data_IF_089533233559
#
_entry.id   IF_089533233559
#
_cell.length_a   1.000
_cell.length_b   1.000
_cell.length_c   1.000
_cell.angle_alpha   90.00
_cell.angle_beta   90.00
_cell.angle_gamma   90.00
#
_symmetry.space_group_name_H-M   'P 1'
#
loop_
_entity.id
_entity.type
_entity.pdbx_description
1 polymer ?
#
# COMPACT_ATOMS: atom_id res chain seq x y z
N UNK A 1 6.95 -15.85 10.09
CA UNK A 1 6.49 -14.39 9.51
C UNK A 1 5.09 -14.35 9.64
N UNK A 2 4.74 -13.10 10.25
CA UNK A 2 3.30 -12.68 10.89
C UNK A 2 3.08 -11.48 10.51
N UNK A 3 1.64 -11.15 10.08
CA UNK A 3 0.96 -9.95 9.98
C UNK A 3 0.25 -9.70 11.12
N UNK A 4 0.73 -8.24 11.97
CA UNK A 4 0.27 -8.22 13.32
C UNK A 4 -0.95 -6.76 13.30
N UNK A 5 -2.07 -6.72 13.18
CA UNK A 5 -2.76 -5.74 12.81
C UNK A 5 -2.45 -5.00 14.24
N UNK A 6 -1.82 -3.59 13.87
CA UNK A 6 -1.57 -2.41 14.41
C UNK A 6 -3.83 -1.73 14.97
N UNK A 7 -3.86 -1.82 15.72
CA UNK A 7 -5.12 -1.11 16.36
C UNK A 7 -5.52 0.07 17.30
N UNK A 8 -4.36 0.13 17.92
CA UNK A 8 -3.63 0.99 18.62
C UNK A 8 -2.72 2.49 17.88
N UNK A 9 -3.56 3.26 17.90
CA UNK A 9 -2.41 4.43 17.20
C UNK A 9 -1.85 5.33 18.35
N UNK A 10 -1.75 4.97 19.76
CA UNK A 10 -0.89 5.49 20.29
C UNK A 10 0.36 4.85 20.82
N UNK A 11 1.19 5.39 21.40
CA UNK A 11 2.41 4.56 22.24
C UNK A 11 3.78 3.85 21.09
N UNK A 12 4.73 3.33 21.67
CA UNK A 12 5.91 2.99 20.96
C UNK A 12 5.75 2.33 19.77
N UNK A 13 4.84 1.22 20.05
CA UNK A 13 4.99 0.72 18.61
C UNK A 13 4.62 1.71 17.68
N UNK A 14 3.26 2.30 17.63
CA UNK A 14 2.79 3.02 16.66
C UNK A 14 3.71 4.26 16.74
N UNK A 15 4.23 4.81 17.21
CA UNK A 15 5.37 6.13 16.79
C UNK A 15 6.76 5.05 15.94
N UNK A 16 7.26 4.25 16.47
CA UNK A 16 8.18 3.20 15.12
C UNK A 16 7.86 3.21 13.95
N UNK A 17 6.46 2.13 14.00
CA UNK A 17 5.63 2.45 12.55
C UNK A 17 5.80 3.83 12.25
N UNK A 18 5.46 4.69 11.99
CA UNK A 18 4.91 6.18 11.74
C UNK A 18 6.86 6.73 11.38
N UNK A 19 7.67 6.30 12.11
CA UNK A 19 9.49 6.56 11.85
C UNK A 19 9.65 5.92 10.57
N UNK A 20 9.11 4.55 10.22
CA UNK A 20 9.44 3.79 9.24
C UNK A 20 8.74 4.53 7.97
N UNK A 21 7.44 4.56 8.46
CA UNK A 21 6.49 5.21 7.08
C UNK A 21 7.17 6.65 6.54
N UNK A 22 7.40 7.15 7.30
CA UNK A 22 7.94 8.76 7.65
C UNK A 22 9.43 8.45 6.38
N UNK A 23 10.09 7.56 7.02
CA UNK A 23 11.49 7.21 5.94
C UNK A 23 11.04 6.73 5.07
N UNK A 24 10.44 6.52 4.80
CA UNK A 24 9.95 5.13 3.58
C UNK A 24 9.17 6.11 2.54
N UNK A 25 8.35 7.18 2.72
CA UNK A 25 7.49 7.56 1.81
C UNK A 25 7.89 8.82 1.92
N UNK A 26 7.89 9.77 0.20
CA UNK A 26 7.48 11.44 0.74
C UNK A 26 7.02 11.52 0.88
N UNK A 27 7.22 13.13 1.60
CA UNK A 27 5.96 14.02 2.51
C UNK A 27 4.37 14.58 1.82
N UNK A 28 4.66 14.14 0.11
CA UNK A 28 3.13 14.42 -0.56
C UNK A 28 2.74 12.95 -0.83
N UNK A 29 3.11 11.88 -0.80
CA UNK A 29 3.03 10.81 -1.07
C UNK A 29 2.17 9.96 0.25
N UNK A 30 2.13 10.36 1.07
CA UNK A 30 1.57 9.88 3.06
C UNK A 30 0.91 11.25 3.47
N UNK A 31 -0.10 10.40 4.62
CA UNK A 31 -0.81 10.90 5.37
C UNK A 31 0.04 11.51 6.25
N UNK A 32 -0.38 12.70 7.20
CA UNK A 32 0.04 13.25 8.20
C UNK A 32 0.07 12.35 9.90
N UNK A 33 0.09 12.76 10.51
CA UNK A 33 0.33 11.26 11.85
C UNK A 33 -0.90 11.52 11.81
N UNK A 34 -1.61 12.72 12.87
CA UNK A 34 -3.16 12.76 13.14
C UNK A 34 -3.97 12.31 12.07
N UNK A 35 -3.81 12.36 10.41
CA UNK A 35 -4.64 11.79 9.66
C UNK A 35 -4.24 10.39 9.55
N UNK A 36 -3.39 9.30 9.59
CA UNK A 36 -2.41 8.07 10.21
C UNK A 36 -3.49 7.84 11.17
N UNK A 37 -3.81 8.62 11.98
CA UNK A 37 -4.48 8.12 13.37
C UNK A 37 -6.18 7.83 12.87
N UNK A 38 -6.44 9.01 12.45
CA UNK A 38 -8.20 9.09 11.72
C UNK A 38 -8.22 7.69 10.57
N UNK A 39 -7.51 7.33 9.98
CA UNK A 39 -7.79 6.61 8.86
C UNK A 39 -7.49 4.85 9.52
N UNK A 40 -6.91 4.68 10.99
CA UNK A 40 -7.40 3.90 11.91
C UNK A 40 -8.32 3.29 12.42
N UNK A 41 -9.05 4.42 11.99
CA UNK A 41 -10.55 4.08 13.07
C UNK A 41 -11.44 3.39 12.11
N UNK A 42 -11.28 3.32 10.79
CA UNK A 42 -11.67 2.61 9.88
C UNK A 42 -11.91 1.49 9.64
N UNK A 43 -12.56 0.62 9.70
CA UNK A 43 -12.52 -0.97 9.56
C UNK A 43 -12.56 -1.76 8.54
N UNK A 44 -12.23 -0.85 7.62
CA UNK A 44 -11.44 -1.32 6.59
C UNK A 44 -10.11 -1.23 6.19
N UNK A 45 -9.49 -0.16 6.92
CA UNK A 45 -8.29 0.59 6.92
C UNK A 45 -7.20 -0.40 7.56
N UNK A 46 -6.65 -0.89 7.13
CA UNK A 46 -5.37 -2.14 8.02
C UNK A 46 -4.35 -1.71 7.91
N UNK A 47 -3.45 -1.42 9.53
CA UNK A 47 -2.03 -1.12 9.41
C UNK A 47 -1.57 -1.50 9.98
N UNK A 48 -0.63 -3.14 9.18
CA UNK A 48 -0.54 -3.84 9.52
C UNK A 48 1.05 -4.20 9.72
N UNK A 49 1.86 -4.38 10.79
CA UNK A 49 3.15 -4.95 11.13
C UNK A 49 3.59 -6.05 10.66
N UNK A 50 4.82 -5.56 9.85
CA UNK A 50 5.14 -7.48 9.34
C UNK A 50 6.59 -8.25 10.59
N UNK A 51 6.09 -9.13 11.18
CA UNK A 51 7.25 -9.63 12.20
C UNK A 51 7.85 -10.93 11.70
N UNK A 52 8.75 -11.29 12.09
CA UNK A 52 9.54 -12.69 11.81
C UNK A 52 10.45 -13.06 13.11
N UNK A 53 10.03 -13.76 13.43
CA UNK A 53 10.70 -14.31 14.64
C UNK A 53 10.87 -13.19 15.63
N UNK A 54 10.21 -12.96 15.88
CA UNK A 54 10.38 -11.64 17.44
C UNK A 54 10.35 -10.59 16.44
N UNK A 55 10.92 -10.13 15.83
CA UNK A 55 11.41 -9.18 15.00
C UNK A 55 10.83 -8.00 13.83
N UNK A 56 10.41 -7.11 14.09
CA UNK A 56 9.85 -6.28 13.81
C UNK A 56 10.61 -5.98 12.23
N UNK A 57 9.90 -6.04 10.95
CA UNK A 57 10.68 -6.46 9.79
C UNK A 57 10.24 -5.25 8.79
N UNK A 58 8.96 -4.88 8.98
CA UNK A 58 8.41 -3.67 7.96
C UNK A 58 6.91 -3.60 8.53
N UNK A 59 6.35 -2.85 7.31
CA UNK A 59 4.43 -2.50 7.67
C UNK A 59 4.08 -2.60 6.11
N UNK A 60 2.95 -3.24 6.24
CA UNK A 60 1.84 -2.84 5.32
C UNK A 60 0.77 -1.90 5.25
N UNK A 61 0.17 -1.16 4.65
CA UNK A 61 -1.20 -0.23 4.99
C UNK A 61 -2.19 -0.37 3.83
N UNK A 62 -3.25 -1.40 4.31
CA UNK A 62 -3.85 -1.63 3.18
C UNK A 62 -5.54 -1.74 3.18
N UNK A 63 -6.33 -1.15 2.18
CA UNK A 63 -7.53 -1.11 2.32
C UNK A 63 -8.28 -2.42 2.13
N UNK A 64 -8.96 -3.30 3.06
CA UNK A 64 -10.03 -4.29 2.68
C UNK A 64 -11.06 -4.10 3.14
N UNK A 65 -11.68 -4.09 1.43
CA UNK A 65 -13.23 -4.43 1.00
C UNK A 65 -14.27 -5.11 0.27
N UNK A 66 -15.32 -5.03 0.53
CA UNK A 66 -15.49 -6.50 -0.50
C UNK A 66 -15.40 -6.80 -1.63
N UNK A 67 -14.78 -6.49 -2.48
CA UNK A 67 -14.69 -6.52 -3.81
C UNK A 67 -13.28 -6.79 -4.11
N UNK A 68 -12.30 -6.22 -3.34
CA UNK A 68 -10.68 -6.20 -3.36
C UNK A 68 -9.94 -5.64 -2.32
N UNK A 69 -8.76 -5.37 -2.24
CA UNK A 69 -8.03 -5.11 -1.57
C UNK A 69 -6.86 -4.30 -1.75
N UNK A 70 -7.09 -2.64 -1.75
CA UNK A 70 -5.55 -2.36 -2.26
C UNK A 70 -4.72 -1.73 -0.94
N UNK A 71 -3.46 -2.13 -1.68
CA UNK A 71 -2.28 -2.03 -0.78
C UNK A 71 -1.55 0.13 -1.29
N UNK A 72 -2.02 0.72 -0.68
CA UNK A 72 -1.64 1.95 -0.64
C UNK A 72 -0.31 2.26 0.40
N UNK A 73 0.33 1.62 0.93
CA UNK A 73 1.36 1.72 1.30
C UNK A 73 2.75 0.60 1.54
N UNK A 74 3.60 -0.02 1.26
CA UNK A 74 4.15 -1.30 1.69
C UNK A 74 5.35 -0.75 1.57
N UNK A 75 6.20 -1.04 2.49
CA UNK A 75 7.94 -1.01 3.05
C UNK A 75 8.61 -2.41 3.47
N UNK A 76 9.73 -2.68 3.55
CA UNK A 76 10.41 -3.35 4.42
C UNK A 76 11.34 -2.20 4.83
N UNK A 77 12.05 -2.83 6.29
CA UNK A 77 13.47 -2.20 6.98
C UNK A 77 14.50 -2.24 5.65
N UNK A 78 15.31 -1.33 5.48
CA UNK A 78 16.48 -1.21 4.41
C UNK A 78 17.27 -2.27 4.87
N UNK A 79 17.95 -2.75 6.24
CA UNK A 79 18.64 -4.03 6.70
C UNK A 79 18.17 -5.44 6.57
N UNK A 80 16.50 -5.83 6.26
CA UNK A 80 15.96 -6.45 5.95
C UNK A 80 15.61 -7.32 4.58
N UNK A 81 15.55 -6.21 3.40
CA UNK A 81 15.24 -6.35 2.39
C UNK A 81 16.94 -7.09 1.72
N UNK A 82 15.98 -8.05 0.74
CA UNK A 82 16.42 -8.79 -0.35
C UNK A 82 16.73 -10.32 0.37
N UNK A 83 15.82 -10.46 1.91
CA UNK A 83 15.45 -11.92 2.33
C UNK A 83 14.17 -12.57 1.90
N UNK A 84 13.28 -12.19 0.92
CA UNK A 84 12.25 -12.35 0.69
C UNK A 84 11.03 -12.61 1.55
N UNK A 85 11.11 -10.99 2.27
CA UNK A 85 9.93 -10.65 2.93
C UNK A 85 8.76 -9.75 2.95
N UNK A 86 9.56 -9.21 1.32
CA UNK A 86 8.06 -8.26 0.75
C UNK A 86 7.55 -9.39 0.12
N UNK A 87 8.44 -10.74 -0.66
CA UNK A 87 7.29 -11.98 -1.66
C UNK A 87 6.74 -12.80 -0.61
N UNK A 88 7.01 -12.53 0.86
CA UNK A 88 6.30 -13.60 1.55
C UNK A 88 4.96 -12.48 2.20
N UNK A 89 4.93 -11.68 2.07
CA UNK A 89 4.27 -10.40 2.81
C UNK A 89 2.68 -10.31 1.69
N UNK A 90 3.34 -10.31 0.26
CA UNK A 90 2.45 -10.17 -0.89
C UNK A 90 1.61 -12.16 -1.01
N UNK A 91 2.03 -12.72 -0.90
CA UNK A 91 1.58 -14.13 -0.57
C UNK A 91 0.75 -14.33 0.43
N UNK A 92 0.97 -13.48 1.48
CA UNK A 92 -0.05 -14.02 2.73
C UNK A 92 -1.34 -13.36 2.24
N UNK A 93 -0.98 -11.88 1.71
CA UNK A 93 -2.53 -10.78 1.29
C UNK A 93 -2.92 -11.56 0.21
N UNK A 94 -2.42 -11.92 -0.72
CA UNK A 94 -3.01 -12.94 -2.04
C UNK A 94 -3.87 -14.48 -1.10
N UNK A 95 -3.36 -14.88 -0.19
CA UNK A 95 -4.11 -15.84 0.51
C UNK A 95 -5.78 -15.56 0.63
N UNK A 96 -5.89 -14.22 0.87
CA UNK A 96 -7.78 -13.57 0.87
C UNK A 96 -8.46 -14.21 -0.15
N UNK A 97 -7.64 -14.38 -1.52
CA UNK A 97 -8.55 -14.61 -2.56
C UNK A 97 -9.39 -13.51 -2.96
N UNK A 98 -8.61 -12.60 -2.77
CA UNK A 98 -9.79 -11.45 -3.43
C UNK A 98 -8.44 -10.71 -4.88
N UNK A 99 -9.31 -9.70 -5.62
CA UNK A 99 -8.41 -8.86 -6.49
C UNK A 99 -7.70 -7.67 -5.16
N UNK A 100 -6.48 -7.67 -5.41
CA UNK A 100 -5.16 -7.24 -4.98
C UNK A 100 -5.05 -5.92 -6.13
N UNK A 101 -4.86 -4.67 -5.84
CA UNK A 101 -4.95 -3.20 -6.35
C UNK A 101 -3.58 -2.67 -5.57
N UNK A 102 -2.64 -2.04 -6.56
CA UNK A 102 -2.06 -1.07 -6.04
C UNK A 102 -1.34 0.08 -7.19
N UNK A 103 -0.78 0.78 -6.52
CA UNK A 103 -0.21 2.09 -7.61
C UNK A 103 1.34 1.85 -7.58
N UNK A 104 2.10 2.08 -8.42
CA UNK A 104 3.56 2.29 -8.99
C UNK A 104 3.49 3.28 -9.99
N UNK A 105 4.90 3.99 -9.58
CA UNK A 105 5.59 5.40 -10.68
C UNK A 105 5.33 4.29 -11.52
N UNK A 106 5.34 5.61 -12.60
CA UNK A 106 5.46 4.90 -14.18
C UNK A 106 7.34 4.41 -14.41
N UNK A 107 7.32 3.53 -14.88
CA UNK A 107 8.53 2.71 -15.27
C UNK A 107 9.83 4.25 -15.56
N UNK A 108 9.98 5.05 -15.04
CA UNK A 108 10.85 5.70 -16.29
C UNK A 108 12.14 6.14 -15.69
N UNK A 109 12.63 5.15 -14.41
CA UNK A 109 14.41 5.11 -14.03
C UNK A 109 14.55 3.45 -13.27
N UNK A 110 15.85 3.70 -12.91
CA UNK A 110 15.72 1.84 -12.35
C UNK A 110 15.24 1.67 -10.93
N UNK A 111 14.93 2.45 -10.23
CA UNK A 111 13.91 2.29 -9.22
C UNK A 111 12.30 2.27 -8.94
N UNK A 112 11.52 2.26 -10.42
CA UNK A 112 10.84 2.52 -10.93
C UNK A 112 10.13 0.94 -11.43
N UNK A 113 11.57 1.12 -12.64
CA UNK A 113 11.44 -0.28 -13.21
C UNK A 113 11.46 -1.71 -12.16
N UNK A 114 12.64 -1.44 -11.24
CA UNK A 114 12.70 -2.63 -10.30
C UNK A 114 11.55 -2.95 -9.56
N UNK A 115 10.88 -1.92 -8.94
CA UNK A 115 9.35 -2.15 -8.41
C UNK A 115 8.67 -2.31 -9.04
N UNK A 116 8.46 -2.45 -10.63
CA UNK A 116 7.65 -3.10 -11.33
C UNK A 116 7.95 -4.43 -11.42
N UNK A 117 9.28 -4.77 -11.29
CA UNK A 117 9.74 -6.26 -12.04
C UNK A 117 9.41 -6.97 -10.53
N UNK A 118 9.53 -6.71 -9.52
CA UNK A 118 9.11 -7.01 -8.08
C UNK A 118 7.79 -7.30 -8.02
N UNK A 119 6.56 -6.92 -8.98
CA UNK A 119 5.40 -7.11 -8.27
C UNK A 119 5.23 -7.98 -9.57
N UNK A 120 5.44 -7.95 -10.87
CA UNK A 120 5.54 -8.84 -11.67
C UNK A 120 5.63 -9.93 -11.62
N UNK A 121 7.35 -10.53 -10.91
CA UNK A 121 7.55 -11.88 -10.45
C UNK A 121 6.16 -12.29 -9.15
N UNK A 122 5.75 -11.55 -8.50
CA UNK A 122 4.85 -12.00 -7.77
C UNK A 122 3.41 -12.34 -8.02
N UNK A 123 3.12 -12.15 -9.68
CA UNK A 123 2.50 -12.19 -10.48
C UNK A 123 1.26 -11.06 -10.19
N UNK A 124 2.02 -10.20 -10.10
CA UNK A 124 0.98 -9.16 -10.13
C UNK A 124 1.12 -8.44 -12.25
N UNK A 125 -0.02 -8.09 -12.66
CA UNK A 125 -0.18 -7.78 -14.05
C UNK A 125 -0.39 -6.08 -14.06
N UNK A 126 0.32 -5.40 -14.64
CA UNK A 126 0.03 -4.33 -15.34
C UNK A 126 -0.98 -3.99 -16.34
N UNK A 127 -1.63 -3.24 -15.95
CA UNK A 127 -2.95 -2.29 -16.29
C UNK A 127 -2.66 -0.86 -16.84
N UNK A 128 -3.41 -1.01 -18.39
CA UNK A 128 -3.49 0.54 -18.77
C UNK A 128 -4.61 0.75 -19.28
N UNK A 129 -5.00 1.53 -17.77
CA UNK A 129 -5.57 2.37 -17.33
C UNK A 129 -4.50 3.67 -17.69
N UNK A 130 -5.46 4.76 -17.77
CA UNK A 130 -4.34 6.04 -17.37
C UNK A 130 -5.12 6.66 -16.12
N UNK A 131 -3.89 6.83 -15.15
CA UNK A 131 -4.36 6.98 -13.93
C UNK A 131 -3.43 7.82 -12.96
N UNK A 132 -4.42 8.67 -12.67
CA UNK A 132 -3.99 9.75 -12.17
C UNK A 132 -4.46 9.93 -10.55
N UNK A 133 -3.58 9.49 -9.41
CA UNK A 133 -3.60 9.49 -8.22
C UNK A 133 -4.12 10.93 -7.37
N UNK A 134 -5.27 11.39 -6.67
CA UNK A 134 -5.29 12.11 -5.81
C UNK A 134 -3.96 12.75 -5.06
N UNK A 135 -3.54 14.26 -4.59
CA UNK A 135 -2.57 14.10 -3.68
C UNK A 135 -3.18 13.96 -2.52
N UNK A 136 -1.80 14.08 -1.67
CA UNK A 136 -2.38 13.37 -0.44
C UNK A 136 -1.90 14.60 0.70
N UNK A 137 -2.51 16.16 0.42
CA UNK A 137 -2.35 17.35 0.69
C UNK A 137 -3.14 18.08 -0.30
N UNK A 138 -4.29 18.86 0.55
CA UNK A 138 -5.44 19.58 -0.17
C UNK A 138 -4.54 20.70 -1.02
N UNK A 139 -4.83 20.64 -2.23
CA UNK A 139 -4.11 21.12 -3.28
C UNK A 139 -2.98 21.17 -3.62
N UNK A 140 -2.86 20.07 -3.60
CA UNK A 140 -1.38 19.63 -3.95
C UNK A 140 -1.85 18.71 -5.52
N UNK A 141 -0.85 18.38 -6.23
CA UNK A 141 -0.77 17.88 -7.98
C UNK A 141 -1.46 16.36 -7.04
N UNK A 142 -1.66 16.05 -8.86
CA UNK A 142 -1.81 14.86 -9.38
C UNK A 142 -1.13 14.57 -9.84
N UNK A 143 -0.68 12.98 -9.50
CA UNK A 143 0.61 12.13 -10.11
C UNK A 143 0.00 11.28 -10.80
N UNK A 144 0.42 11.13 -12.01
CA UNK A 144 0.49 10.25 -13.15
C UNK A 144 1.22 8.72 -12.63
N UNK A 145 0.18 7.81 -12.15
CA UNK A 145 0.70 6.25 -11.75
C UNK A 145 -0.04 5.14 -12.58
N UNK A 146 0.87 3.66 -12.06
CA UNK A 146 0.20 2.57 -12.67
C UNK A 146 -0.15 2.08 -12.03
N UNK A 147 -1.41 1.51 -12.81
CA UNK A 147 -2.40 0.62 -11.66
C UNK A 147 -1.69 -1.11 -11.92
N UNK A 148 -1.41 -1.55 -10.96
CA UNK A 148 -0.83 -2.83 -10.78
C UNK A 148 -2.09 -4.04 -9.90
N UNK A 149 -2.19 -5.26 -10.38
CA UNK A 149 -3.18 -6.18 -9.90
C UNK A 149 -2.64 -7.41 -10.26
N UNK A 150 -3.49 -8.16 -9.28
CA UNK A 150 -3.39 -9.85 -8.59
C UNK A 150 -4.65 -10.62 -8.61
N UNK A 151 -5.34 -11.13 -9.35
CA UNK A 151 -4.07 -12.28 -9.83
C UNK A 151 -3.91 -12.33 -11.45
N UNK A 152 -4.70 -11.15 -12.28
CA UNK A 152 -5.09 -10.71 -13.56
C UNK A 152 -4.87 -9.32 -13.84
N UNK A 153 -5.41 -8.72 -14.86
CA UNK A 153 -5.89 -7.32 -15.06
C UNK A 153 -7.39 -7.28 -15.05
N UNK A 154 -7.46 -6.76 -14.16
CA UNK A 154 -8.94 -6.17 -13.97
C UNK A 154 -10.05 -5.24 -14.97
N UNK A 155 -11.21 -5.80 -15.31
CA UNK A 155 -11.95 -4.80 -16.23
C UNK A 155 -12.11 -3.59 -15.89
N UNK A 156 -12.64 -2.88 -16.34
CA UNK A 156 -12.81 -1.30 -16.53
C UNK A 156 -14.07 -0.94 -15.42
N UNK A 157 -14.69 -1.54 -15.22
CA UNK A 157 -15.82 -1.76 -14.20
C UNK A 157 -15.31 -1.65 -12.23
N UNK A 158 -14.13 -2.56 -12.27
CA UNK A 158 -13.49 -2.50 -10.81
C UNK A 158 -12.73 -1.42 -10.98
N UNK A 159 -11.75 -1.01 -12.17
CA UNK A 159 -10.82 0.47 -11.90
C UNK A 159 -12.07 1.20 -11.73
N UNK A 160 -13.21 1.47 -12.03
CA UNK A 160 -14.08 2.74 -11.58
C UNK A 160 -14.73 2.46 -10.14
N UNK A 161 -15.35 1.62 -9.83
CA UNK A 161 -15.50 0.87 -8.48
C UNK A 161 -13.77 1.58 -7.22
N UNK A 162 -13.10 1.28 -7.73
CA UNK A 162 -11.80 1.38 -7.46
C UNK A 162 -11.21 3.01 -7.04
N UNK A 163 -11.30 2.99 -8.70
CA UNK A 163 -10.66 5.31 -8.41
C UNK A 163 -11.78 5.63 -7.59
N UNK A 164 -13.13 5.58 -7.43
CA UNK A 164 -14.22 5.95 -6.63
C UNK A 164 -14.33 6.22 -5.20
N UNK A 165 -13.50 4.42 -5.00
CA UNK A 165 -13.25 4.53 -3.69
C UNK A 165 -12.15 5.20 -2.96
N UNK A 166 -10.94 5.23 -4.01
CA UNK A 166 -10.11 5.81 -3.17
C UNK A 166 -10.32 7.41 -3.35
N UNK A 167 -10.91 7.94 -4.51
CA UNK A 167 -11.42 9.49 -4.25
C UNK A 167 -12.44 9.47 -3.28
N UNK A 168 -13.49 9.38 -3.07
CA UNK A 168 -14.14 9.58 -2.00
C UNK A 168 -13.79 8.92 -0.66
N UNK A 169 -13.11 7.73 -0.27
CA UNK A 169 -12.82 6.78 0.82
C UNK A 169 -11.51 7.49 1.81
N UNK A 170 -10.58 7.04 0.86
CA UNK A 170 -9.20 6.73 0.68
C UNK A 170 -8.47 8.32 1.13
N UNK A 171 -9.14 9.17 0.35
CA UNK A 171 -8.84 10.61 0.41
C UNK A 171 -9.51 11.67 1.33
N UNK A 172 -10.50 10.52 1.90
CA UNK A 172 -11.45 11.15 3.36
C UNK A 172 -10.96 11.73 4.52
N UNK A 173 -9.45 10.86 4.54
CA UNK A 173 -8.41 10.96 5.57
C UNK A 173 -7.07 11.59 4.97
N UNK A 174 -7.32 12.87 4.08
CA UNK A 174 -6.16 13.55 3.99
C UNK A 174 -5.88 15.13 4.86
#
# INVERSE_FOLDING_TARGET
MELISLRDSRGKIFDTAMKLYEKSFPKYERRSYDAQQRAMYDEQFHFDLIYDEGEFIGEVLYWDTDSFIYIEHFCILSEKRNRKYGERTLSMLQGCNKTIILEIDPPKDEISVRRRGFYERNGFKLNDFEHFAPAYTRGGSVFELKIMTYPGKISKELYDDFYEFLCAKVKMYI
#
